data_IF_271740686733
#
_entry.id   IF_271740686733
#
_cell.length_a   1.000
_cell.length_b   1.000
_cell.length_c   1.000
_cell.angle_alpha   90.00
_cell.angle_beta   90.00
_cell.angle_gamma   90.00
#
_symmetry.space_group_name_H-M   'P 1'
#
loop_
_entity.id
_entity.type
_entity.pdbx_description
1 polymer ?
#
# COMPACT_ATOMS: atom_id res chain seq x y z
N UNK A 1 -23.05 50.01 15.23
CA UNK A 1 -23.12 48.71 15.69
C UNK A 1 -22.71 47.88 14.27
N UNK A 2 -21.98 47.19 14.23
CA UNK A 2 -21.81 46.07 13.36
C UNK A 2 -21.61 45.22 13.73
N UNK A 3 -22.92 44.05 13.10
CA UNK A 3 -22.84 42.35 13.68
C UNK A 3 -22.45 41.62 12.30
N UNK A 4 -21.38 41.25 12.48
CA UNK A 4 -20.21 40.43 11.55
C UNK A 4 -21.45 39.52 11.21
N UNK A 5 -22.04 38.93 10.55
CA UNK A 5 -22.73 37.60 10.54
C UNK A 5 -22.24 36.80 9.30
N UNK A 6 -20.85 36.52 9.14
CA UNK A 6 -20.47 34.88 8.68
C UNK A 6 -20.99 34.13 9.41
N UNK A 7 -21.70 32.99 8.40
CA UNK A 7 -22.50 32.01 8.81
C UNK A 7 -20.86 31.06 9.52
N UNK A 8 -21.60 30.53 10.08
CA UNK A 8 -20.27 29.31 10.75
C UNK A 8 -20.33 28.52 9.90
N UNK A 9 -18.54 28.38 8.71
CA UNK A 9 -18.16 27.01 8.25
C UNK A 9 -18.98 25.84 8.73
N UNK A 10 -19.84 25.31 7.73
CA UNK A 10 -20.29 24.10 8.28
C UNK A 10 -18.68 23.35 8.61
N UNK A 11 -18.50 22.94 9.52
CA UNK A 11 -17.41 21.76 9.55
C UNK A 11 -18.45 20.38 9.67
N UNK A 12 -18.14 19.99 8.23
CA UNK A 12 -18.63 19.07 7.78
C UNK A 12 -18.20 17.71 8.88
N UNK A 13 -17.80 17.79 9.26
CA UNK A 13 -16.19 16.67 9.86
C UNK A 13 -16.03 16.84 11.58
N UNK A 14 -16.09 16.40 12.42
CA UNK A 14 -15.44 16.73 13.56
C UNK A 14 -13.61 16.77 13.22
N UNK A 15 -12.88 17.88 14.48
CA UNK A 15 -11.56 17.28 13.87
C UNK A 15 -10.76 16.09 13.88
N UNK A 16 -11.55 15.06 15.35
CA UNK A 16 -11.13 13.70 14.92
C UNK A 16 -11.04 12.70 13.68
N UNK A 17 -12.58 13.15 13.00
CA UNK A 17 -12.65 12.55 11.39
C UNK A 17 -12.04 13.26 10.64
N UNK A 18 -11.40 14.05 10.39
CA UNK A 18 -10.89 15.03 10.06
C UNK A 18 -9.09 14.80 9.48
N UNK A 19 -8.87 14.09 11.32
CA UNK A 19 -7.10 13.85 11.10
C UNK A 19 -7.35 12.44 10.77
N UNK A 20 -8.25 11.60 11.09
CA UNK A 20 -8.45 10.16 10.66
C UNK A 20 -8.35 10.09 8.91
N UNK A 21 -9.50 10.95 8.40
CA UNK A 21 -9.39 10.96 6.78
C UNK A 21 -7.76 11.17 6.87
N UNK A 22 -7.00 12.31 7.19
CA UNK A 22 -5.91 12.42 6.47
C UNK A 22 -4.61 11.35 6.59
N UNK A 23 -4.70 11.04 7.91
CA UNK A 23 -4.24 9.31 8.49
C UNK A 23 -4.18 8.67 6.75
N UNK A 24 -5.93 8.38 6.61
CA UNK A 24 -5.97 7.30 5.74
C UNK A 24 -5.46 7.96 4.51
N UNK A 25 -5.03 8.90 4.06
CA UNK A 25 -5.25 9.56 2.53
C UNK A 25 -3.90 9.63 2.83
N UNK A 26 -2.36 9.97 3.81
CA UNK A 26 -0.89 9.64 3.50
C UNK A 26 -0.57 8.19 3.71
N UNK A 27 -1.64 7.30 4.16
CA UNK A 27 -1.73 5.80 3.83
C UNK A 27 -1.78 4.93 2.88
N UNK A 28 -2.63 5.96 2.38
CA UNK A 28 -3.00 5.59 0.46
C UNK A 28 -2.02 6.03 0.06
N UNK A 29 -1.78 7.24 0.21
CA UNK A 29 -0.24 7.66 -0.97
C UNK A 29 0.83 6.80 -0.64
N UNK A 30 1.28 5.84 0.40
CA UNK A 30 2.59 5.16 1.14
C UNK A 30 2.46 3.85 -0.37
N UNK A 31 1.20 3.51 0.16
CA UNK A 31 0.62 2.48 -0.63
C UNK A 31 0.58 1.86 -1.78
N UNK A 32 0.30 3.67 -2.81
CA UNK A 32 0.58 3.82 -4.34
C UNK A 32 1.78 3.62 -4.42
N UNK A 33 2.29 4.14 -3.35
CA UNK A 33 4.14 4.68 -3.27
C UNK A 33 4.53 2.94 -3.45
N UNK A 34 4.62 2.04 -2.56
CA UNK A 34 4.81 0.61 -2.93
C UNK A 34 4.18 -0.05 -4.12
N UNK A 35 2.84 -0.22 -4.89
CA UNK A 35 2.54 -0.18 -5.43
C UNK A 35 2.93 -0.21 -6.94
N UNK A 36 3.97 1.40 -6.87
CA UNK A 36 4.92 1.60 -8.13
C UNK A 36 6.18 0.83 -8.11
N UNK A 37 6.59 0.38 -6.98
CA UNK A 37 7.45 0.04 -6.82
C UNK A 37 7.82 -1.53 -7.25
N UNK A 38 6.02 -2.03 -6.69
CA UNK A 38 6.31 -3.53 -7.12
C UNK A 38 5.64 -3.75 -8.60
N UNK A 39 5.32 -2.90 -9.40
CA UNK A 39 5.23 -2.83 -10.89
C UNK A 39 6.16 -2.25 -11.47
N UNK A 40 7.17 -2.03 -10.76
CA UNK A 40 8.98 -1.58 -11.53
C UNK A 40 9.52 -2.85 -11.26
N UNK A 41 9.45 -3.82 -10.45
CA UNK A 41 9.52 -4.78 -10.02
C UNK A 41 9.09 -5.86 -11.02
N UNK A 42 7.57 -5.79 -11.26
CA UNK A 42 7.11 -6.65 -11.92
C UNK A 42 7.45 -6.83 -13.77
N UNK A 43 7.45 -5.56 -14.23
CA UNK A 43 8.41 -5.17 -15.46
C UNK A 43 9.31 -5.63 -15.51
N UNK A 44 10.47 -5.65 -14.61
CA UNK A 44 11.62 -5.83 -14.76
C UNK A 44 11.63 -7.86 -14.22
N UNK A 45 10.87 -8.49 -13.46
CA UNK A 45 10.60 -9.96 -13.98
C UNK A 45 10.37 -10.21 -15.50
N UNK A 46 9.46 -9.47 -15.77
CA UNK A 46 8.73 -9.70 -16.98
C UNK A 46 9.39 -9.57 -18.13
N UNK A 47 10.39 -8.57 -18.09
CA UNK A 47 11.19 -8.55 -19.08
C UNK A 47 12.61 -9.27 -19.02
N UNK A 48 12.79 -9.82 -17.85
CA UNK A 48 13.32 -10.88 -17.36
C UNK A 48 13.39 -12.18 -18.04
N UNK A 49 11.95 -12.59 -17.98
CA UNK A 49 11.25 -13.45 -18.55
C UNK A 49 11.88 -14.14 -19.92
N UNK A 50 11.41 -13.01 -20.66
CA UNK A 50 11.24 -12.55 -21.54
C UNK A 50 13.13 -12.64 -22.25
N UNK A 51 13.89 -12.16 -21.42
CA UNK A 51 15.19 -12.38 -22.00
C UNK A 51 16.19 -13.30 -21.21
N UNK A 52 16.92 -14.41 -21.42
CA UNK A 52 17.19 -15.84 -20.84
C UNK A 52 19.28 -15.37 -20.46
N UNK A 53 19.18 -14.16 -20.49
CA UNK A 53 20.81 -13.74 -20.15
C UNK A 53 20.55 -13.16 -19.22
N UNK A 54 19.81 -13.11 -18.08
CA UNK A 54 19.76 -11.78 -16.72
C UNK A 54 20.75 -13.20 -15.79
N UNK A 55 21.75 -12.17 -14.81
CA UNK A 55 22.60 -12.86 -14.01
C UNK A 55 21.64 -13.07 -12.60
N UNK A 56 21.89 -14.36 -12.20
CA UNK A 56 20.93 -14.22 -10.94
C UNK A 56 20.84 -13.45 -9.95
N UNK A 57 22.45 -12.76 -9.59
CA UNK A 57 22.02 -11.86 -8.86
C UNK A 57 21.25 -10.86 -8.75
N UNK A 58 20.80 -10.26 -10.45
CA UNK A 58 19.47 -9.54 -10.39
C UNK A 58 18.37 -10.29 -9.79
N UNK A 59 17.96 -11.31 -10.34
CA UNK A 59 17.04 -12.17 -9.93
C UNK A 59 16.76 -11.70 -8.26
N UNK A 60 18.00 -12.34 -7.46
CA UNK A 60 18.06 -12.41 -6.19
C UNK A 60 18.08 -11.34 -5.91
N UNK A 61 18.35 -10.02 -5.75
CA UNK A 61 17.96 -8.40 -5.80
C UNK A 61 16.54 -8.34 -5.65
N UNK A 62 16.13 -8.48 -6.91
CA UNK A 62 14.35 -8.61 -7.05
C UNK A 62 13.47 -9.40 -6.15
N UNK A 63 14.03 -10.13 -5.66
CA UNK A 63 13.32 -10.78 -4.82
C UNK A 63 13.52 -10.59 -3.11
N UNK A 64 14.40 -10.16 -2.75
CA UNK A 64 14.93 -9.48 -2.16
C UNK A 64 14.16 -8.42 -1.36
N UNK A 65 14.16 -7.45 -2.57
CA UNK A 65 13.37 -6.46 -2.68
C UNK A 65 11.84 -6.30 -2.30
N UNK A 66 10.95 -7.58 -3.62
CA UNK A 66 9.97 -7.82 -2.85
C UNK A 66 9.52 -8.20 -1.33
N UNK A 67 10.59 -9.23 -1.02
CA UNK A 67 10.37 -10.14 0.08
C UNK A 67 10.59 -8.10 1.66
N UNK A 68 11.18 -7.65 0.90
CA UNK A 68 10.93 -6.13 2.40
C UNK A 68 9.70 -5.22 2.01
N UNK A 69 9.32 -5.34 0.56
CA UNK A 69 7.58 -4.47 -0.10
C UNK A 69 6.55 -5.15 0.91
N UNK A 70 6.77 -6.57 1.13
CA UNK A 70 5.99 -7.33 1.65
C UNK A 70 5.74 -6.80 3.02
N UNK A 71 7.17 -7.14 4.01
CA UNK A 71 7.34 -6.74 5.62
C UNK A 71 6.34 -4.67 5.11
N UNK A 72 7.49 -4.40 4.19
CA UNK A 72 6.64 -2.70 4.96
C UNK A 72 5.37 -2.75 4.32
N UNK A 73 4.61 -3.31 3.67
CA UNK A 73 2.86 -3.36 3.45
C UNK A 73 2.16 -4.15 4.63
N UNK A 74 2.88 -5.06 5.16
CA UNK A 74 2.41 -5.65 6.70
C UNK A 74 2.35 -4.53 7.63
N UNK A 75 3.88 -4.03 8.12
CA UNK A 75 3.54 -3.02 8.87
C UNK A 75 2.81 -2.04 8.71
N UNK A 76 2.42 -1.19 7.34
CA UNK A 76 1.48 -0.11 6.90
C UNK A 76 0.09 -1.07 7.07
N UNK A 77 -0.37 -2.04 7.20
CA UNK A 77 -1.58 -2.16 7.53
C UNK A 77 -2.03 -2.37 8.97
N UNK A 78 -0.52 -3.10 9.84
CA UNK A 78 -0.89 -3.61 11.16
C UNK A 78 -0.70 -1.94 12.10
N UNK A 79 0.10 -1.20 11.64
CA UNK A 79 0.46 0.19 12.35
C UNK A 79 -0.43 1.23 11.38
N UNK A 80 -0.41 1.43 10.70
CA UNK A 80 -1.44 2.94 10.09
C UNK A 80 -2.98 2.34 10.40
N UNK A 81 -3.58 1.41 9.10
CA UNK A 81 -4.89 1.00 8.65
C UNK A 81 -5.76 0.73 9.57
N UNK A 82 -5.04 -0.18 10.29
CA UNK A 82 -5.89 -1.33 11.51
C UNK A 82 -6.30 -0.48 12.43
N UNK A 83 -4.85 0.47 12.88
CA UNK A 83 -4.40 1.31 13.66
C UNK A 83 -5.46 2.72 13.63
N UNK A 84 -6.04 2.61 13.01
CA UNK A 84 -7.35 3.99 12.79
C UNK A 84 -8.34 3.55 13.46
N UNK A 85 -8.89 4.18 15.01
CA UNK A 85 -9.72 4.14 15.80
C UNK A 85 -10.82 5.33 15.19
N UNK A 86 -11.94 4.00 14.71
CA UNK A 86 -13.66 4.79 14.41
C UNK A 86 -14.42 4.60 15.46
N UNK A 87 -13.77 4.12 16.15
CA UNK A 87 -15.35 4.58 17.81
C UNK A 87 -15.14 5.31 17.99
N UNK A 88 -14.43 6.39 18.00
CA UNK A 88 -14.76 7.86 18.68
C UNK A 88 -15.24 8.87 17.87
N UNK A 89 -15.06 8.67 17.00
CA UNK A 89 -15.89 9.44 15.25
C UNK A 89 -17.82 9.56 15.67
N UNK A 90 -18.02 10.66 15.93
CA UNK A 90 -19.09 11.24 16.00
C UNK A 90 -19.79 11.92 14.83
N UNK A 91 -18.94 11.71 13.46
CA UNK A 91 -19.74 11.68 12.07
C UNK A 91 -18.52 11.39 11.18
N UNK A 92 -18.61 11.36 10.07
CA UNK A 92 -17.79 10.80 8.76
C UNK A 92 -17.82 9.40 9.36
N UNK A 93 -18.02 8.41 10.15
CA UNK A 93 -17.18 7.53 10.47
C UNK A 93 -17.30 6.31 9.32
N UNK A 94 -18.72 6.31 8.80
CA UNK A 94 -18.80 5.30 7.72
C UNK A 94 -18.03 5.75 6.70
N UNK A 95 -17.67 6.79 6.32
CA UNK A 95 -16.33 7.23 5.11
C UNK A 95 -14.94 6.48 5.76
N UNK A 96 -14.32 7.24 7.23
CA UNK A 96 -13.55 6.46 7.56
C UNK A 96 -13.51 5.12 7.56
N UNK A 97 -14.45 4.39 7.50
CA UNK A 97 -14.58 2.88 7.79
C UNK A 97 -14.57 2.54 6.13
N UNK A 98 -15.74 2.91 4.93
CA UNK A 98 -15.22 2.96 4.13
C UNK A 98 -13.76 2.72 3.17
N UNK A 99 -13.01 4.03 3.52
CA UNK A 99 -11.76 4.08 3.13
C UNK A 99 -10.94 3.15 3.45
N UNK A 100 -10.98 3.02 5.22
CA UNK A 100 -9.82 1.90 6.20
C UNK A 100 -10.16 0.89 4.95
N UNK A 101 -11.57 0.32 4.77
CA UNK A 101 -11.51 -1.38 4.20
C UNK A 101 -11.20 -1.26 2.84
N UNK A 102 -11.17 -0.21 2.23
CA UNK A 102 -11.41 -0.13 0.35
C UNK A 102 -9.65 -0.10 0.82
N UNK A 103 -8.67 0.82 1.80
CA UNK A 103 -7.16 0.53 1.66
C UNK A 103 -6.74 -0.78 2.05
N UNK A 104 -7.43 -1.60 2.86
CA UNK A 104 -6.97 -2.79 3.42
C UNK A 104 -7.30 -4.24 2.28
N UNK A 105 -8.54 -3.61 1.35
CA UNK A 105 -8.28 -4.16 0.17
C UNK A 105 -7.15 -4.41 -0.73
N UNK A 106 -6.99 -2.81 -0.99
CA UNK A 106 -5.88 -2.92 -1.64
C UNK A 106 -4.56 -3.64 -1.23
N UNK A 107 -4.10 -3.30 -0.32
CA UNK A 107 -2.86 -3.75 0.29
C UNK A 107 -2.81 -5.71 0.34
N UNK A 108 -3.77 -6.09 0.72
CA UNK A 108 -4.24 -7.46 0.20
C UNK A 108 -4.46 -8.13 -1.10
N UNK A 109 -4.51 -6.99 -2.42
CA UNK A 109 -4.47 -7.14 -3.11
C UNK A 109 -2.60 -7.13 -3.86
N UNK A 110 -2.41 -5.98 -3.00
CA UNK A 110 -0.92 -6.11 -3.63
C UNK A 110 0.07 -7.18 -2.84
N UNK A 111 -0.41 -7.48 -1.67
CA UNK A 111 0.34 -8.30 -1.16
C UNK A 111 0.05 -10.22 -2.11
N UNK A 112 -1.08 -10.28 -2.74
CA UNK A 112 -0.77 -11.14 -3.24
C UNK A 112 -0.19 -11.18 -4.62
N UNK A 113 -0.44 -9.47 -4.99
CA UNK A 113 0.84 -9.94 -6.24
C UNK A 113 1.87 -10.07 -5.97
N UNK A 114 2.58 -9.35 -5.05
CA UNK A 114 3.72 -9.02 -4.64
C UNK A 114 4.69 -11.00 -4.39
N UNK A 115 3.65 -11.84 -3.57
CA UNK A 115 3.77 -13.00 -3.37
C UNK A 115 3.71 -13.94 -4.68
N UNK A 116 2.71 -13.50 -5.49
CA UNK A 116 3.13 -14.42 -6.81
C UNK A 116 4.67 -13.92 -7.47
N UNK A 117 4.89 -12.57 -7.58
CA UNK A 117 5.81 -12.41 -8.21
C UNK A 117 7.18 -13.39 -7.77
N UNK A 118 6.86 -13.42 -6.17
CA UNK A 118 8.44 -13.50 -5.43
C UNK A 118 8.59 -15.35 -5.74
N UNK A 119 7.00 -16.46 -5.79
CA UNK A 119 7.02 -17.23 -6.03
C UNK A 119 7.58 -17.80 -7.46
N UNK A 120 6.99 -17.05 -8.66
CA UNK A 120 7.59 -16.43 -9.79
C UNK A 120 9.53 -16.41 -9.80
N UNK A 121 10.26 -15.90 -9.32
CA UNK A 121 11.36 -15.71 -9.03
C UNK A 121 12.34 -16.70 -8.46
N UNK A 122 11.22 -17.05 -7.68
CA UNK A 122 12.22 -18.52 -6.68
C UNK A 122 12.33 -19.68 -7.38
N UNK A 123 10.79 -19.73 -8.42
CA UNK A 123 11.16 -20.63 -9.41
C UNK A 123 12.53 -20.65 -10.51
N UNK A 124 12.49 -19.40 -11.00
CA UNK A 124 13.66 -19.13 -12.07
C UNK A 124 14.89 -18.93 -11.41
N UNK A 125 15.49 -18.29 -9.73
CA UNK A 125 16.18 -18.68 -9.18
C UNK A 125 16.77 -19.96 -9.26
N UNK A 126 15.68 -20.70 -8.88
CA UNK A 126 16.18 -22.13 -8.47
C UNK A 126 16.25 -23.33 -10.74
N UNK A 127 15.48 -22.86 -10.85
CA UNK A 127 16.01 -23.37 -12.31
C UNK A 127 17.66 -22.84 -13.20
N UNK A 128 18.07 -21.66 -12.30
CA UNK A 128 19.17 -20.84 -13.03
C UNK A 128 20.43 -21.63 -12.15
N UNK A 129 20.44 -22.50 -11.21
CA UNK A 129 21.49 -23.68 -10.68
C UNK A 129 22.00 -24.99 -11.43
N UNK A 130 21.01 -25.18 -11.90
CA UNK A 130 21.51 -26.65 -12.79
C UNK A 130 22.00 -26.20 -14.17
N UNK A 131 22.92 -25.49 -14.95
CA UNK A 131 23.50 -24.69 -15.56
C UNK A 131 25.05 -24.55 -15.75
#
# INVERSE_FOLDING_TARGET
MFKDVFPPRQRIYSNASESALDQLTELQSLVNRLERKVKEVEWQVTVHNASPTIPRAQLIESKNSLAQMVGSLDKLQYSGIDGVITAQLKSGKDCVRDQRKALNKHCETLRATILTLHEQLLVHVSSASSS
#
